data_IF_036883398155
#
_entry.id   IF_036883398155
#
_cell.length_a   1.000
_cell.length_b   1.000
_cell.length_c   1.000
_cell.angle_alpha   90.00
_cell.angle_beta   90.00
_cell.angle_gamma   90.00
#
_symmetry.space_group_name_H-M   'P 1'
#
loop_
_entity.id
_entity.type
_entity.pdbx_description
1 polymer ?
#
# COMPACT_ATOMS: atom_id res chain seq x y z
N UNK A 1 63.07 -12.92 58.33
CA UNK A 1 61.44 -13.97 58.02
C UNK A 1 61.47 -12.82 56.98
N UNK A 2 61.30 -13.24 55.68
CA UNK A 2 61.09 -12.30 54.16
C UNK A 2 59.54 -12.84 53.86
N UNK A 3 58.46 -11.79 54.53
CA UNK A 3 57.42 -12.22 53.61
C UNK A 3 57.51 -11.43 52.39
N UNK A 4 56.91 -12.93 51.88
CA UNK A 4 56.44 -12.46 50.12
C UNK A 4 54.87 -12.44 50.16
N UNK A 5 54.90 -10.94 49.58
CA UNK A 5 53.25 -10.42 48.97
C UNK A 5 53.31 -10.75 47.55
N UNK A 6 52.42 -11.79 47.63
CA UNK A 6 51.42 -12.42 46.06
C UNK A 6 50.06 -11.14 45.52
N UNK A 7 50.62 -10.95 44.62
CA UNK A 7 49.89 -9.82 43.75
C UNK A 7 49.40 -10.70 42.75
N UNK A 8 47.94 -10.80 43.24
CA UNK A 8 46.96 -11.30 42.07
C UNK A 8 46.58 -10.31 41.55
N UNK A 9 46.57 -10.28 40.21
CA UNK A 9 46.22 -9.25 39.41
C UNK A 9 45.15 -10.05 38.24
N UNK A 10 43.74 -9.53 38.79
CA UNK A 10 42.76 -9.77 38.32
C UNK A 10 42.12 -9.69 36.63
N UNK A 11 42.77 -10.02 35.94
CA UNK A 11 42.26 -10.13 34.27
C UNK A 11 40.82 -9.87 34.39
N UNK A 12 40.02 -8.64 34.02
CA UNK A 12 38.82 -8.42 33.51
C UNK A 12 38.64 -9.06 31.90
N UNK A 13 38.63 -9.42 31.07
CA UNK A 13 37.85 -9.71 29.90
C UNK A 13 37.00 -9.26 29.52
N UNK A 14 37.26 -8.33 29.01
CA UNK A 14 35.45 -7.18 28.54
C UNK A 14 35.44 -8.03 27.11
N UNK A 15 34.13 -8.66 27.39
CA UNK A 15 33.80 -9.22 25.95
C UNK A 15 32.76 -8.39 25.58
N UNK A 16 33.66 -7.18 24.20
CA UNK A 16 33.02 -5.97 23.46
C UNK A 16 31.92 -7.38 22.68
N UNK A 17 30.88 -7.28 22.88
CA UNK A 17 29.91 -7.86 22.05
C UNK A 17 29.68 -6.81 20.78
N UNK A 18 30.51 -7.32 19.55
CA UNK A 18 30.39 -6.25 18.40
C UNK A 18 28.79 -6.95 17.69
N UNK A 19 28.26 -5.78 18.10
CA UNK A 19 26.61 -5.98 17.27
C UNK A 19 27.01 -5.60 15.90
N UNK A 20 26.95 -7.20 15.14
CA UNK A 20 26.71 -6.09 13.42
C UNK A 20 25.72 -5.44 12.89
N UNK A 21 26.00 -4.56 12.81
CA UNK A 21 25.02 -3.46 12.47
C UNK A 21 24.53 -3.05 10.87
N UNK A 22 23.51 -4.20 10.44
CA UNK A 22 23.30 -4.06 9.42
C UNK A 22 23.06 -2.73 8.97
N UNK A 23 23.94 -2.22 7.86
CA UNK A 23 24.22 -0.83 7.17
C UNK A 23 22.95 -1.01 6.46
N UNK A 24 22.12 0.53 6.16
CA UNK A 24 20.89 0.67 5.24
C UNK A 24 21.67 0.51 4.43
N UNK A 25 21.06 -0.40 2.88
CA UNK A 25 21.12 -0.29 1.64
C UNK A 25 21.59 0.87 1.25
N UNK A 26 22.68 0.87 0.12
CA UNK A 26 22.74 2.47 -0.47
C UNK A 26 21.29 2.24 -1.68
N UNK A 27 21.37 1.21 -2.14
CA UNK A 27 20.33 1.06 -3.30
C UNK A 27 18.80 0.96 -2.96
N UNK A 28 18.41 2.48 -2.15
CA UNK A 28 16.70 2.27 -1.88
C UNK A 28 15.30 2.87 -3.10
N UNK A 29 14.82 1.53 -3.39
CA UNK A 29 13.79 2.16 -4.14
C UNK A 29 13.23 3.02 -4.35
N UNK A 30 12.93 3.94 -5.41
CA UNK A 30 12.19 5.28 -5.41
C UNK A 30 11.29 5.34 -6.58
N UNK A 31 10.70 5.96 -6.21
CA UNK A 31 8.76 5.98 -6.13
C UNK A 31 9.12 6.89 -7.01
N UNK A 32 8.62 6.76 -8.79
CA UNK A 32 8.01 7.50 -9.72
C UNK A 32 6.33 7.86 -9.59
N UNK A 33 5.57 9.29 -9.51
CA UNK A 33 4.57 9.38 -9.93
C UNK A 33 3.90 9.17 -11.37
N UNK A 34 3.16 8.38 -11.18
CA UNK A 34 2.27 7.07 -12.24
C UNK A 34 1.25 7.86 -12.85
N UNK A 35 -0.03 8.01 -11.52
CA UNK A 35 -1.04 8.27 -12.54
C UNK A 35 -1.77 8.86 -11.38
N UNK A 36 -2.53 9.75 -11.00
CA UNK A 36 -3.95 9.78 -9.70
C UNK A 36 -5.24 9.49 -10.41
N UNK A 37 -5.49 8.76 -10.01
CA UNK A 37 -7.20 8.08 -10.08
C UNK A 37 -8.39 8.83 -9.28
N UNK A 38 -9.61 9.63 -9.71
CA UNK A 38 -10.95 10.01 -8.75
C UNK A 38 -12.16 9.05 -9.40
N UNK A 39 -12.03 7.88 -8.08
CA UNK A 39 -13.11 7.62 -8.67
C UNK A 39 -14.17 7.63 -7.81
N UNK A 40 -15.17 7.08 -9.03
CA UNK A 40 -16.46 7.39 -8.13
C UNK A 40 -17.25 6.02 -7.43
N UNK A 41 -17.87 6.76 -6.38
CA UNK A 41 -18.30 5.08 -5.41
C UNK A 41 -20.25 5.03 -5.54
N UNK A 42 -20.62 3.91 -5.81
CA UNK A 42 -21.94 3.99 -5.33
C UNK A 42 -22.25 3.79 -3.62
N UNK A 43 -23.65 3.36 -3.84
CA UNK A 43 -23.62 2.88 -2.45
C UNK A 43 -23.23 1.58 -1.93
N UNK A 44 -22.59 1.25 -1.19
CA UNK A 44 -22.00 0.39 -0.31
C UNK A 44 -22.62 -0.97 0.42
N UNK A 45 -22.81 -1.64 0.36
CA UNK A 45 -23.82 -2.90 0.88
C UNK A 45 -22.64 -3.75 1.59
N UNK A 46 -23.37 -4.68 2.28
CA UNK A 46 -22.85 -5.64 3.63
C UNK A 46 -23.42 -7.05 3.25
N UNK A 47 -22.46 -7.83 3.04
CA UNK A 47 -22.92 -9.70 2.96
C UNK A 47 -22.94 -9.90 4.94
N UNK A 48 -22.97 -8.93 5.65
CA UNK A 48 -22.68 -9.30 6.89
C UNK A 48 -21.60 -9.89 7.66
N UNK A 49 -21.79 -10.46 8.70
CA UNK A 49 -20.41 -11.60 9.39
C UNK A 49 -20.37 -12.50 8.53
N UNK A 50 -19.10 -13.11 8.19
CA UNK A 50 -18.75 -14.14 7.56
C UNK A 50 -17.91 -14.87 8.25
N UNK A 51 -17.57 -16.41 8.11
CA UNK A 51 -16.49 -16.91 8.36
C UNK A 51 -15.06 -16.03 8.29
N UNK A 52 -14.94 -15.37 7.32
CA UNK A 52 -13.43 -14.88 7.15
C UNK A 52 -13.85 -13.03 7.53
N UNK A 53 -14.92 -12.70 8.57
CA UNK A 53 -14.91 -11.30 9.12
C UNK A 53 -16.14 -10.86 8.16
N UNK A 54 -16.08 -9.47 8.48
CA UNK A 54 -17.05 -8.68 7.86
C UNK A 54 -17.54 -8.13 6.41
N UNK A 55 -17.89 -9.12 5.78
CA UNK A 55 -17.80 -8.12 3.97
C UNK A 55 -18.84 -6.91 3.47
N UNK A 56 -18.15 -6.64 3.07
CA UNK A 56 -18.48 -5.17 2.53
C UNK A 56 -17.81 -4.98 0.93
N UNK A 57 -19.33 -4.59 0.25
CA UNK A 57 -18.55 -4.12 -1.41
C UNK A 57 -19.18 -2.81 -1.03
N UNK A 58 -18.54 -1.95 -2.26
CA UNK A 58 -18.89 -0.73 -2.52
C UNK A 58 -18.43 -0.91 -3.99
N UNK A 59 -19.69 -0.78 -5.06
CA UNK A 59 -19.91 -0.31 -6.11
C UNK A 59 -19.14 0.68 -6.95
N UNK A 60 -17.87 0.47 -7.97
CA UNK A 60 -17.14 1.41 -8.87
C UNK A 60 -18.26 1.83 -9.95
N UNK A 61 -18.54 3.34 -9.40
CA UNK A 61 -19.37 3.53 -10.36
C UNK A 61 -18.99 4.70 -11.80
N UNK A 62 -17.18 5.04 -11.74
CA UNK A 62 -17.02 5.51 -12.75
C UNK A 62 -15.80 6.32 -12.45
N UNK A 63 -15.54 7.45 -13.17
CA UNK A 63 -14.77 8.57 -12.57
C UNK A 63 -13.71 8.65 -13.47
N UNK A 64 -12.42 9.19 -13.27
CA UNK A 64 -11.53 10.28 -14.15
C UNK A 64 -9.80 9.62 -13.46
N UNK A 65 -9.07 9.38 -14.39
CA UNK A 65 -7.37 8.98 -14.44
C UNK A 65 -6.68 10.00 -15.05
N UNK A 66 -5.59 10.63 -14.47
CA UNK A 66 -4.29 11.09 -15.33
C UNK A 66 -3.06 11.07 -14.70
N UNK A 67 -1.95 11.15 -15.69
CA UNK A 67 -0.59 11.18 -15.01
C UNK A 67 0.37 11.63 -16.06
N UNK A 68 1.54 11.46 -15.89
CA UNK A 68 2.32 12.48 -16.85
C UNK A 68 2.11 11.76 -18.29
N UNK A 69 1.84 10.16 -18.30
CA UNK A 69 1.92 9.40 -19.79
C UNK A 69 0.43 8.54 -20.10
N UNK A 70 -0.54 8.67 -19.05
CA UNK A 70 -1.99 7.93 -19.25
C UNK A 70 -2.62 8.95 -18.72
N UNK A 71 -4.14 9.20 -19.55
CA UNK A 71 -4.94 9.52 -18.88
C UNK A 71 -6.26 9.02 -19.60
N UNK A 72 -7.79 8.96 -18.97
CA UNK A 72 -8.63 8.67 -19.26
C UNK A 72 -10.26 8.80 -18.28
N UNK A 73 -10.56 7.74 -18.23
CA UNK A 73 -11.90 7.17 -17.77
C UNK A 73 -11.64 5.75 -16.77
N UNK A 74 -12.58 5.87 -15.85
CA UNK A 74 -13.10 4.49 -14.95
C UNK A 74 -13.79 4.01 -15.59
N UNK A 75 -14.19 2.84 -15.86
CA UNK A 75 -15.13 1.91 -16.35
C UNK A 75 -16.54 1.93 -15.29
N UNK A 76 -17.27 2.27 -15.42
CA UNK A 76 -18.48 1.52 -14.55
C UNK A 76 -18.34 0.36 -14.59
N UNK A 77 -18.71 -0.64 -13.32
CA UNK A 77 -19.22 -2.13 -13.15
C UNK A 77 -18.00 -2.68 -12.42
N UNK A 78 -17.01 -2.21 -11.90
CA UNK A 78 -16.09 -2.72 -10.56
C UNK A 78 -16.42 -2.58 -9.59
N UNK A 79 -15.97 -3.34 -8.39
CA UNK A 79 -16.12 -3.03 -6.89
C UNK A 79 -15.25 -3.26 -5.93
N UNK A 80 -15.11 -2.31 -5.60
CA UNK A 80 -14.10 -2.50 -3.65
C UNK A 80 -14.77 -3.93 -2.99
N UNK A 81 -14.07 -5.05 -2.97
CA UNK A 81 -14.73 -6.27 -1.83
C UNK A 81 -13.86 -6.35 -0.59
N UNK A 82 -14.45 -5.26 0.24
CA UNK A 82 -13.94 -5.02 1.20
C UNK A 82 -13.83 -6.16 2.43
N UNK A 83 -13.16 -6.68 3.53
CA UNK A 83 -13.04 -7.65 4.42
C UNK A 83 -12.53 -7.04 5.45
N UNK A 84 -13.74 -7.10 6.63
CA UNK A 84 -13.22 -6.19 8.03
C UNK A 84 -12.82 -7.30 9.04
N UNK A 85 -11.66 -7.40 9.55
CA UNK A 85 -11.52 -7.91 11.13
C UNK A 85 -11.40 -6.86 12.34
N UNK A 86 -12.87 -6.86 12.71
CA UNK A 86 -12.76 -6.04 13.68
C UNK A 86 -12.14 -6.39 14.84
N UNK A 87 -11.74 -7.44 15.27
CA UNK A 87 -10.80 -7.65 16.54
C UNK A 87 -9.53 -7.01 16.43
N UNK A 88 -8.75 -6.84 15.16
CA UNK A 88 -7.50 -6.39 15.43
C UNK A 88 -7.57 -4.70 14.49
N UNK A 89 -8.87 -4.10 14.10
CA UNK A 89 -8.92 -3.10 13.68
C UNK A 89 -8.39 -3.44 12.11
N UNK A 90 -8.31 -4.61 11.44
CA UNK A 90 -7.88 -4.37 10.18
C UNK A 90 -9.21 -4.47 8.79
N UNK A 91 -8.84 -3.90 7.83
CA UNK A 91 -9.64 -4.33 6.97
C UNK A 91 -8.60 -4.25 5.44
N UNK A 92 -9.22 -5.81 4.63
CA UNK A 92 -8.41 -5.92 3.77
C UNK A 92 -9.12 -5.16 2.41
N UNK A 93 -8.63 -4.96 1.46
CA UNK A 93 -9.70 -3.93 0.41
C UNK A 93 -8.84 -4.76 -0.84
N UNK A 94 -9.38 -4.85 -1.54
CA UNK A 94 -9.95 -5.66 -3.24
C UNK A 94 -10.72 -4.98 -4.34
N UNK A 95 -10.11 -3.81 -4.54
CA UNK A 95 -10.89 -3.41 -5.52
C UNK A 95 -10.33 -3.87 -7.08
N UNK A 96 -11.31 -3.88 -7.66
CA UNK A 96 -11.07 -5.20 -9.24
C UNK A 96 -12.04 -3.71 -10.06
N UNK A 97 -11.63 -3.48 -11.09
CA UNK A 97 -11.84 -2.50 -11.96
C UNK A 97 -11.49 -2.58 -13.50
N UNK A 98 -12.22 -1.80 -14.50
CA UNK A 98 -11.36 -1.30 -15.84
C UNK A 98 -11.39 0.38 -15.94
N UNK A 99 -9.98 0.47 -16.38
CA UNK A 99 -10.00 1.92 -17.33
C UNK A 99 -10.23 2.25 -18.13
N UNK A 100 -10.27 3.04 -18.91
CA UNK A 100 -9.85 3.38 -20.27
C UNK A 100 -9.35 4.43 -20.89
N UNK A 101 -8.57 4.77 -21.67
CA UNK A 101 -7.60 5.77 -21.78
C UNK A 101 -8.45 6.26 -22.59
N UNK A 102 -7.62 7.69 -23.00
CA UNK A 102 -8.59 8.51 -24.09
C UNK A 102 -8.37 8.18 -25.38
N UNK A 103 -7.26 7.15 -25.72
CA UNK A 103 -7.19 6.87 -27.15
C UNK A 103 -7.80 5.30 -27.20
N UNK A 104 -8.44 4.72 -26.49
CA UNK A 104 -9.41 3.73 -26.15
C UNK A 104 -8.82 2.27 -26.09
N UNK A 105 -7.87 2.53 -25.05
CA UNK A 105 -7.41 1.34 -24.73
C UNK A 105 -7.93 1.13 -23.35
N UNK A 106 -8.32 0.01 -23.12
CA UNK A 106 -8.93 -1.05 -22.41
C UNK A 106 -7.93 -1.32 -21.14
N UNK A 107 -7.43 -1.04 -19.54
CA UNK A 107 -6.85 -1.54 -19.18
C UNK A 107 -7.36 -2.21 -17.69
N UNK A 108 -7.32 -3.66 -17.16
CA UNK A 108 -7.71 -4.12 -16.23
C UNK A 108 -6.80 -3.73 -14.82
N UNK A 109 -7.56 -3.71 -13.53
CA UNK A 109 -7.35 -2.93 -12.60
C UNK A 109 -7.81 -3.67 -11.46
N UNK A 110 -6.25 -4.45 -10.55
CA UNK A 110 -6.91 -4.97 -9.21
C UNK A 110 -6.22 -4.20 -8.13
N UNK A 111 -6.39 -3.61 -7.35
CA UNK A 111 -6.25 -2.93 -6.29
C UNK A 111 -6.39 -3.12 -5.05
N UNK A 112 -4.78 -4.18 -4.40
CA UNK A 112 -5.30 -4.48 -3.37
C UNK A 112 -4.42 -3.85 -2.34
N UNK A 113 -5.39 -3.30 -1.14
CA UNK A 113 -4.54 -2.51 0.00
C UNK A 113 -4.73 -2.95 1.36
N UNK A 114 -4.59 -1.83 2.46
CA UNK A 114 -4.75 -2.22 3.77
C UNK A 114 -5.47 -1.30 4.29
N UNK A 115 -6.17 -1.09 5.12
CA UNK A 115 -6.21 0.07 6.37
C UNK A 115 -6.21 -0.78 7.28
N UNK A 116 -5.69 0.32 8.56
CA UNK A 116 -5.09 -0.51 9.83
C UNK A 116 -5.91 0.71 10.71
N UNK A 117 -6.78 0.31 11.65
CA UNK A 117 -6.37 1.50 12.80
C UNK A 117 -5.93 0.89 13.90
N UNK A 118 -5.05 1.35 14.83
CA UNK A 118 -4.37 1.27 16.38
C UNK A 118 -4.00 2.15 17.03
N UNK A 119 -2.73 2.28 17.45
CA UNK A 119 -2.49 3.14 18.54
C UNK A 119 -0.56 2.74 18.54
N UNK A 120 -0.37 4.18 18.03
CA UNK A 120 1.03 4.18 18.75
C UNK A 120 2.18 3.62 20.13
N UNK A 121 3.24 4.02 20.38
CA UNK A 121 3.87 3.57 21.64
C UNK A 121 3.43 4.33 22.55
N UNK A 122 2.47 5.31 22.88
CA UNK A 122 2.07 7.11 23.36
C UNK A 122 0.73 6.38 23.90
N UNK A 123 -0.04 5.59 23.23
CA UNK A 123 -1.04 5.28 23.23
C UNK A 123 -2.40 6.03 22.29
N UNK A 124 -1.31 6.78 21.16
CA UNK A 124 -2.58 7.66 20.63
C UNK A 124 -2.67 6.71 18.69
N UNK A 125 -4.05 7.28 18.43
CA UNK A 125 -4.85 6.12 17.48
C UNK A 125 -3.74 6.73 16.42
N UNK A 126 -3.76 5.66 15.52
CA UNK A 126 -3.11 5.27 14.12
C UNK A 126 -3.83 5.44 13.54
N UNK A 127 -3.98 5.58 12.14
CA UNK A 127 -4.34 5.51 10.69
C UNK A 127 -3.30 5.01 9.62
N UNK A 128 -3.76 3.70 8.97
CA UNK A 128 -2.77 3.24 7.38
C UNK A 128 -3.06 2.95 6.78
N UNK A 129 -3.58 4.03 5.43
CA UNK A 129 -4.20 3.34 4.17
C UNK A 129 -3.55 2.81 3.18
N UNK A 130 -2.94 1.94 2.59
CA UNK A 130 -1.97 1.70 1.62
C UNK A 130 -2.57 0.87 0.65
N UNK A 131 -2.28 0.81 -0.88
CA UNK A 131 -2.89 -0.11 -1.43
C UNK A 131 -1.71 -0.27 -2.69
N UNK A 132 -1.59 -1.78 -3.00
CA UNK A 132 -0.40 -1.84 -4.50
C UNK A 132 -1.71 -2.42 -5.49
N UNK A 133 -1.65 -1.58 -6.43
CA UNK A 133 -2.65 -1.63 -7.62
C UNK A 133 -1.52 -2.57 -8.73
N UNK A 134 -2.27 -3.86 -9.20
CA UNK A 134 -1.84 -4.18 -10.45
C UNK A 134 -2.41 -3.76 -11.67
N UNK A 135 -2.09 -3.66 -12.83
CA UNK A 135 -2.71 -3.26 -14.16
C UNK A 135 -2.03 -4.42 -15.52
N UNK A 136 -3.20 -4.81 -16.22
CA UNK A 136 -3.14 -5.85 -16.83
C UNK A 136 -3.41 -4.41 -17.89
N UNK A 137 -2.61 -4.20 -19.29
CA UNK A 137 -2.57 -3.51 -20.07
C UNK A 137 -2.20 -4.52 -21.50
N UNK A 138 -3.21 -4.23 -22.91
CA UNK A 138 -2.66 -5.30 -24.04
C UNK A 138 -1.31 -5.02 -24.36
N UNK A 139 -0.65 -5.99 -24.30
CA UNK A 139 0.74 -6.11 -24.80
C UNK A 139 1.48 -5.74 -25.87
N UNK A 140 0.68 -5.46 -26.74
CA UNK A 140 1.11 -4.60 -28.05
C UNK A 140 0.80 -2.94 -27.96
N UNK A 141 0.18 -2.86 -26.48
CA UNK A 141 0.12 -1.38 -26.68
C UNK A 141 1.52 -0.47 -26.10
N UNK A 142 1.28 0.61 -26.23
CA UNK A 142 1.99 2.08 -25.72
C UNK A 142 2.03 1.94 -24.14
N UNK A 143 1.38 1.07 -23.70
CA UNK A 143 0.99 1.00 -21.87
C UNK A 143 1.12 -0.21 -21.44
N UNK A 144 1.71 -1.02 -22.22
CA UNK A 144 2.32 -2.63 -21.68
C UNK A 144 3.33 -2.05 -20.55
N UNK A 145 3.73 -1.25 -20.68
CA UNK A 145 5.10 -0.46 -19.22
C UNK A 145 4.57 -1.15 -17.90
N UNK A 146 2.63 -0.90 -17.77
CA UNK A 146 2.30 -1.02 -16.60
C UNK A 146 2.46 -2.67 -16.14
N UNK A 147 2.58 -3.43 -17.02
CA UNK A 147 2.46 -4.85 -16.78
C UNK A 147 3.90 -5.49 -16.39
N UNK A 148 5.37 -4.63 -16.34
CA UNK A 148 6.22 -4.51 -16.10
C UNK A 148 6.34 -4.17 -14.88
N UNK A 149 5.89 -3.28 -13.87
CA UNK A 149 6.22 -2.68 -13.00
C UNK A 149 5.52 -3.08 -12.10
N UNK A 150 6.00 -2.68 -10.55
CA UNK A 150 4.93 -2.56 -9.09
C UNK A 150 5.00 -1.34 -9.09
N UNK A 151 3.73 -0.97 -8.50
CA UNK A 151 2.98 0.31 -7.82
C UNK A 151 2.86 0.11 -6.31
N UNK A 152 2.73 1.42 -5.62
CA UNK A 152 2.46 1.85 -4.57
C UNK A 152 1.12 3.03 -4.68
N UNK A 153 -0.04 2.70 -3.90
CA UNK A 153 -1.07 3.72 -4.00
C UNK A 153 -1.56 4.01 -2.40
N UNK A 154 -1.69 5.74 -2.50
CA UNK A 154 -1.93 6.28 -1.01
C UNK A 154 -3.44 7.11 -1.47
N UNK A 155 -4.43 6.53 -1.00
CA UNK A 155 -5.72 7.66 -0.41
C UNK A 155 -5.60 9.01 -0.49
N UNK A 156 -5.82 10.29 -1.47
CA UNK A 156 -5.87 11.67 -0.86
C UNK A 156 -7.26 12.21 -0.32
N UNK A 157 -7.24 12.64 0.72
CA UNK A 157 -7.78 13.11 1.26
C UNK A 157 -8.89 14.52 1.73
N UNK A 158 -7.44 15.11 0.90
CA UNK A 158 -7.63 17.06 0.67
C UNK A 158 -8.56 17.16 -0.18
N UNK A 159 -8.51 16.32 -1.42
CA UNK A 159 -8.56 16.52 -2.83
C UNK A 159 -10.16 16.86 -2.50
N UNK A 160 -11.29 16.90 -1.49
CA UNK A 160 -12.99 17.72 -1.37
C UNK A 160 -12.97 16.76 -2.63
N UNK A 161 -13.08 15.75 -3.28
CA UNK A 161 -13.77 15.05 -4.05
C UNK A 161 -14.82 13.92 -3.35
N UNK A 162 -15.85 13.90 -4.47
CA UNK A 162 -17.02 12.83 -3.58
C UNK A 162 -16.54 11.45 -4.16
N UNK A 163 -16.12 10.82 -3.45
CA UNK A 163 -15.36 9.78 -3.89
C UNK A 163 -14.55 9.06 -3.74
N UNK A 164 -12.86 8.75 -3.93
CA UNK A 164 -11.85 8.34 -3.25
C UNK A 164 -10.82 8.87 -4.70
N UNK A 165 -9.73 9.75 -4.36
CA UNK A 165 -9.03 10.03 -4.76
C UNK A 165 -7.69 9.29 -4.33
N UNK A 166 -7.11 8.44 -5.42
CA UNK A 166 -5.54 7.72 -5.37
C UNK A 166 -4.62 7.92 -5.94
N UNK A 167 -3.59 8.49 -5.54
CA UNK A 167 -2.18 8.76 -5.57
C UNK A 167 -1.30 7.44 -6.17
N UNK A 168 -0.90 7.43 -7.56
CA UNK A 168 -0.02 5.71 -7.44
C UNK A 168 1.07 6.20 -8.28
N UNK A 169 2.34 5.77 -7.88
CA UNK A 169 3.69 5.74 -7.74
C UNK A 169 4.67 4.26 -8.32
N UNK A 170 5.10 4.48 -9.55
CA UNK A 170 6.00 3.18 -9.84
C UNK A 170 7.16 3.03 -9.12
N UNK A 171 7.17 1.83 -8.63
CA UNK A 171 8.31 1.50 -8.42
C UNK A 171 9.86 1.56 -8.82
N UNK A 172 10.97 1.95 -8.84
CA UNK A 172 12.03 2.07 -9.87
C UNK A 172 13.05 1.57 -8.97
#
# INVERSE_FOLDING_TARGET
>A
MKRILLSTIAFVALLLTASAQVSEPQNTPQLEFALQLKVTLGEAYSCGETQHGQRTIIPITGGTFEGPNIKGTIINGGADYQLTNKAIGRTELEAIYCIKTDDGVNIHVRNRGIIANGKDENGNPTFYFKCAPQFEAPADSKYAWLNNSLFLCQPDFSAGFKGIVLNVWRVK
#
